data_IF_894147832977
#
_entry.id   IF_894147832977
#
_cell.length_a   1.000
_cell.length_b   1.000
_cell.length_c   1.000
_cell.angle_alpha   90.00
_cell.angle_beta   90.00
_cell.angle_gamma   90.00
#
_symmetry.space_group_name_H-M   'P 1'
#
loop_
_entity.id
_entity.type
_entity.pdbx_description
1 polymer ?
#
# COMPACT_ATOMS: atom_id res chain seq x y z
N UNK A 1 -36.43 7.27 8.14
CA UNK A 1 -35.99 5.39 7.88
C UNK A 1 -34.74 6.18 7.29
N UNK A 2 -33.31 6.06 7.74
CA UNK A 2 -32.48 6.29 6.82
C UNK A 2 -31.70 5.15 5.95
N UNK A 3 -31.83 5.58 4.46
CA UNK A 3 -31.94 4.85 3.55
C UNK A 3 -30.32 4.40 3.44
N UNK A 4 -29.50 3.68 4.75
CA UNK A 4 -28.21 3.09 5.16
C UNK A 4 -27.57 2.12 3.58
N UNK A 5 -26.84 2.77 2.59
CA UNK A 5 -26.67 2.22 2.08
C UNK A 5 -25.39 1.77 1.81
N UNK A 6 -25.07 -0.03 1.64
CA UNK A 6 -23.86 -0.55 1.72
C UNK A 6 -23.78 -0.75 0.05
N UNK A 7 -22.69 -0.54 -0.38
CA UNK A 7 -22.13 -0.78 -1.71
C UNK A 7 -20.80 -1.33 -1.81
N UNK A 8 -21.02 -2.63 -2.68
CA UNK A 8 -20.03 -3.09 -3.24
C UNK A 8 -19.29 -2.38 -3.86
N UNK A 9 -18.04 -2.66 -3.91
CA UNK A 9 -16.55 -2.33 -5.40
C UNK A 9 -15.40 -3.33 -4.76
N UNK A 10 -14.69 -3.28 -6.23
CA UNK A 10 -13.74 -4.06 -6.13
C UNK A 10 -12.43 -3.27 -5.12
N UNK A 11 -11.62 -4.56 -4.49
CA UNK A 11 -10.37 -3.71 -3.79
C UNK A 11 -9.52 -2.76 -4.50
N UNK A 12 -9.00 -3.53 -5.86
CA UNK A 12 -9.07 -1.79 -6.99
C UNK A 12 -9.20 -0.76 -7.11
N UNK A 13 -10.46 -0.36 -6.72
CA UNK A 13 -10.94 0.89 -6.84
C UNK A 13 -9.86 1.68 -5.93
N UNK A 14 -9.90 1.22 -4.90
CA UNK A 14 -9.24 2.12 -3.82
C UNK A 14 -8.16 2.87 -4.48
N UNK A 15 -7.20 2.05 -5.36
CA UNK A 15 -5.99 2.88 -5.54
C UNK A 15 -6.27 3.93 -6.79
N UNK A 16 -7.90 4.44 -7.12
CA UNK A 16 -8.17 5.44 -7.65
C UNK A 16 -8.62 6.34 -6.60
N UNK A 17 -8.64 6.43 -5.48
CA UNK A 17 -9.58 7.07 -4.46
C UNK A 17 -7.66 8.21 -3.71
N UNK A 18 -6.85 8.46 -4.75
CA UNK A 18 -5.89 9.00 -4.28
C UNK A 18 -6.07 10.24 -2.99
N UNK A 19 -6.88 11.09 -3.32
CA UNK A 19 -7.59 12.26 -2.65
C UNK A 19 -8.63 12.27 -1.90
N UNK A 20 -9.21 10.71 -1.42
CA UNK A 20 -10.55 10.63 -0.37
C UNK A 20 -9.45 9.96 0.70
N UNK A 21 -10.77 9.83 1.74
CA UNK A 21 -10.35 9.49 3.02
C UNK A 21 -11.39 8.92 3.72
N UNK A 22 -11.06 8.40 4.70
CA UNK A 22 -11.82 7.34 5.48
C UNK A 22 -11.16 6.43 6.18
N UNK A 23 -12.24 5.60 7.19
CA UNK A 23 -11.98 4.47 8.20
C UNK A 23 -11.78 2.97 6.99
N UNK A 24 -11.50 2.10 7.41
CA UNK A 24 -11.59 0.86 7.18
C UNK A 24 -11.37 -0.18 8.41
N UNK A 25 -12.70 -1.00 8.34
CA UNK A 25 -12.87 -1.98 9.34
C UNK A 25 -12.25 -3.16 8.56
N UNK A 26 -11.32 -3.90 8.99
CA UNK A 26 -11.07 -5.52 8.60
C UNK A 26 -11.37 -6.60 9.16
N UNK A 27 -12.03 -7.59 8.77
CA UNK A 27 -12.50 -8.67 9.11
C UNK A 27 -13.85 -8.77 9.85
N UNK A 28 -14.82 -7.69 9.07
CA UNK A 28 -16.32 -7.42 9.39
C UNK A 28 -17.01 -8.90 8.84
N UNK A 29 -17.78 -9.64 9.69
CA UNK A 29 -18.88 -10.62 9.26
C UNK A 29 -19.97 -10.27 9.41
N UNK A 30 -20.83 -11.44 9.18
CA UNK A 30 -22.17 -11.04 9.65
C UNK A 30 -23.58 -10.08 8.70
N UNK A 31 -24.27 -9.22 9.26
CA UNK A 31 -24.98 -8.30 8.62
C UNK A 31 -24.19 -7.13 8.37
N UNK A 32 -23.96 -6.34 7.44
CA UNK A 32 -23.03 -5.34 7.17
C UNK A 32 -23.69 -4.10 7.57
N UNK A 33 -25.19 -4.08 7.70
CA UNK A 33 -26.12 -2.90 8.20
C UNK A 33 -25.87 -2.55 9.51
N UNK A 34 -25.80 -3.92 10.26
CA UNK A 34 -25.71 -3.76 11.96
C UNK A 34 -24.32 -2.96 11.99
N UNK A 35 -23.28 -3.16 11.30
CA UNK A 35 -21.77 -2.63 11.42
C UNK A 35 -21.75 -1.30 10.78
N UNK A 36 -22.96 -0.99 9.86
CA UNK A 36 -22.92 0.92 9.71
C UNK A 36 -23.65 1.23 10.95
N UNK A 37 -24.69 0.87 11.69
CA UNK A 37 -25.10 1.24 12.64
C UNK A 37 -24.38 1.32 14.07
N UNK A 38 -24.17 0.46 14.56
CA UNK A 38 -23.25 -0.04 15.08
C UNK A 38 -21.44 0.98 15.45
N UNK A 39 -21.41 1.49 14.08
CA UNK A 39 -19.99 1.80 14.37
C UNK A 39 -20.53 4.10 14.09
N UNK A 40 -21.55 3.99 13.50
CA UNK A 40 -21.85 5.18 14.16
C UNK A 40 -22.40 5.58 15.10
N UNK A 41 -23.15 4.69 16.17
CA UNK A 41 -23.36 4.56 17.38
C UNK A 41 -22.40 4.80 18.48
N UNK A 42 -21.33 4.13 18.39
CA UNK A 42 -19.64 4.08 18.88
C UNK A 42 -19.09 5.36 18.83
N UNK A 43 -18.86 5.84 17.47
CA UNK A 43 -18.30 7.34 17.44
C UNK A 43 -19.47 8.26 17.85
N UNK A 44 -20.60 8.19 17.68
CA UNK A 44 -21.23 9.36 18.73
C UNK A 44 -21.54 9.24 19.96
N UNK A 45 -21.25 7.97 20.96
CA UNK A 45 -21.08 7.66 22.00
C UNK A 45 -19.69 8.26 22.33
N UNK A 46 -18.59 7.81 21.67
CA UNK A 46 -17.46 8.43 21.98
C UNK A 46 -17.10 10.37 21.35
N UNK A 47 -17.81 10.78 21.39
CA UNK A 47 -18.11 12.07 20.88
C UNK A 47 -16.88 12.29 19.84
N UNK A 48 -16.74 11.64 18.51
CA UNK A 48 -16.05 11.75 17.52
C UNK A 48 -16.84 12.26 16.44
N UNK A 49 -18.17 11.93 16.10
CA UNK A 49 -19.10 12.33 14.84
C UNK A 49 -19.67 13.86 15.66
N UNK A 50 -19.18 14.88 14.74
CA UNK A 50 -19.15 15.97 15.28
C UNK A 50 -20.67 16.26 14.76
N UNK A 51 -21.57 17.92 15.77
CA UNK A 51 -22.83 18.39 14.66
C UNK A 51 -23.76 17.11 14.41
N UNK A 52 -24.40 16.19 14.70
CA UNK A 52 -25.18 15.04 14.52
C UNK A 52 -24.90 14.46 13.37
N UNK A 53 -23.86 14.50 12.79
CA UNK A 53 -22.87 13.88 11.29
C UNK A 53 -23.32 12.34 11.48
N UNK A 54 -23.42 11.70 10.51
CA UNK A 54 -23.15 10.30 10.35
C UNK A 54 -23.14 9.28 9.10
N UNK A 55 -22.56 8.44 8.94
CA UNK A 55 -22.13 7.78 8.04
C UNK A 55 -23.44 7.02 7.23
N UNK A 56 -23.93 7.68 6.01
CA UNK A 56 -25.19 7.31 5.72
C UNK A 56 -24.82 5.81 4.72
N UNK A 57 -23.64 5.79 4.20
CA UNK A 57 -23.21 4.69 3.43
C UNK A 57 -21.53 4.12 3.58
N UNK A 58 -21.61 2.78 3.45
CA UNK A 58 -20.34 2.19 3.93
C UNK A 58 -20.53 1.38 2.33
N UNK A 59 -18.66 1.30 2.06
CA UNK A 59 -18.77 0.52 0.85
C UNK A 59 -17.88 -0.64 1.44
N UNK A 60 -18.01 -2.26 0.78
CA UNK A 60 -17.96 -3.41 0.99
C UNK A 60 -17.06 -3.79 -0.01
N UNK A 61 -16.11 -4.48 0.78
CA UNK A 61 -14.89 -5.25 -0.78
C UNK A 61 -14.05 -6.18 0.37
N UNK A 62 -13.50 -7.24 -0.81
CA UNK A 62 -12.65 -8.40 -0.27
C UNK A 62 -11.13 -8.11 -0.60
N UNK A 63 -10.41 -8.31 0.58
CA UNK A 63 -8.81 -7.86 0.68
C UNK A 63 -8.63 -9.60 1.44
N UNK A 64 -6.99 -9.66 1.03
CA UNK A 64 -6.61 -10.65 1.84
C UNK A 64 -7.40 -11.73 2.57
N UNK A 65 -8.36 -11.75 2.03
CA UNK A 65 -9.20 -12.82 2.21
C UNK A 65 -9.96 -12.59 3.51
N UNK A 66 -10.13 -11.11 3.69
CA UNK A 66 -11.27 -10.44 4.67
C UNK A 66 -12.32 -9.58 3.96
N UNK A 67 -13.25 -9.85 4.41
CA UNK A 67 -14.30 -8.74 4.32
C UNK A 67 -13.81 -7.33 4.83
N UNK A 68 -14.13 -6.52 3.95
CA UNK A 68 -13.73 -5.35 4.87
C UNK A 68 -14.21 -4.30 4.70
N UNK A 69 -14.85 -3.44 5.60
CA UNK A 69 -15.70 -1.72 5.09
C UNK A 69 -15.05 -0.71 4.89
N UNK A 70 -15.35 0.14 4.33
CA UNK A 70 -14.93 1.32 4.44
C UNK A 70 -15.69 2.55 4.76
N UNK A 71 -16.05 3.38 5.53
CA UNK A 71 -16.57 4.72 5.49
C UNK A 71 -15.84 5.82 5.70
N UNK A 72 -16.16 6.64 4.02
CA UNK A 72 -15.74 7.22 3.74
C UNK A 72 -15.96 8.61 4.50
N UNK A 73 -15.09 9.90 4.70
CA UNK A 73 -14.85 10.94 5.47
C UNK A 73 -16.21 11.72 4.56
N UNK A 74 -16.56 11.67 3.19
CA UNK A 74 -16.81 12.57 2.68
C UNK A 74 -18.49 13.09 3.64
N UNK A 75 -18.70 14.19 3.56
CA UNK A 75 -19.80 14.29 3.74
C UNK A 75 -20.47 14.56 5.86
N UNK A 76 -18.90 13.85 6.64
CA UNK A 76 -19.03 13.55 7.78
C UNK A 76 -18.34 14.39 8.47
N UNK A 77 -18.45 14.90 9.63
CA UNK A 77 -17.77 15.93 10.59
C UNK A 77 -17.36 15.37 11.63
N UNK A 78 -15.75 14.98 11.95
CA UNK A 78 -15.38 13.95 12.65
C UNK A 78 -14.04 14.86 13.47
N UNK A 79 -14.19 14.48 14.67
CA UNK A 79 -12.62 14.99 15.30
C UNK A 79 -11.52 13.44 15.60
N UNK A 80 -11.16 14.31 14.46
CA UNK A 80 -10.13 13.15 13.70
C UNK A 80 -8.98 12.83 15.35
N UNK A 81 -8.86 13.81 16.04
CA UNK A 81 -8.14 13.62 17.40
C UNK A 81 -8.41 12.33 17.95
N UNK A 82 -9.73 12.24 18.51
CA UNK A 82 -10.47 11.15 19.03
C UNK A 82 -10.51 10.04 18.04
N UNK A 83 -10.75 10.03 16.60
CA UNK A 83 -10.97 8.96 15.88
C UNK A 83 -9.51 8.22 15.79
N UNK A 84 -8.31 8.84 16.11
CA UNK A 84 -7.34 8.44 16.04
C UNK A 84 -6.72 7.37 16.98
N UNK A 85 -7.30 7.97 18.29
CA UNK A 85 -7.26 7.56 19.57
C UNK A 85 -8.20 6.37 19.80
N UNK A 86 -9.48 6.79 19.39
CA UNK A 86 -10.50 5.35 19.33
C UNK A 86 -10.07 4.07 18.54
N UNK A 87 -9.60 4.10 17.22
CA UNK A 87 -9.31 3.05 16.50
C UNK A 87 -7.98 2.53 17.52
N UNK A 88 -6.67 3.16 17.74
CA UNK A 88 -5.36 2.71 18.72
C UNK A 88 -6.23 1.46 20.21
N UNK A 89 -7.55 1.91 20.60
CA UNK A 89 -8.00 1.63 21.35
C UNK A 89 -8.60 0.54 21.27
N UNK A 90 -9.27 0.42 19.64
CA UNK A 90 -10.54 -0.62 19.94
C UNK A 90 -9.56 -2.03 18.76
N UNK A 91 -8.63 -1.36 18.43
CA UNK A 91 -7.62 -2.43 17.28
C UNK A 91 -7.76 -3.90 17.49
N UNK A 92 -7.96 -4.58 18.68
CA UNK A 92 -7.55 -5.56 19.18
C UNK A 92 -9.52 -6.47 19.12
N UNK A 93 -9.99 -5.21 18.86
CA UNK A 93 -12.31 -6.01 18.59
C UNK A 93 -12.01 -6.26 17.17
N UNK A 94 -11.38 -5.86 16.13
CA UNK A 94 -11.42 -5.87 14.64
C UNK A 94 -10.58 -6.63 14.40
N UNK A 95 -10.60 -7.45 13.25
CA UNK A 95 -9.17 -7.63 12.52
C UNK A 95 -8.58 -7.04 11.95
N UNK A 96 -8.91 -5.96 11.86
CA UNK A 96 -8.01 -4.76 11.95
C UNK A 96 -8.22 -3.48 11.62
N UNK A 97 -7.64 -2.13 11.99
CA UNK A 97 -7.97 -1.29 11.52
C UNK A 97 -7.34 -0.27 10.62
N UNK A 98 -7.54 0.70 9.49
CA UNK A 98 -6.63 1.44 8.86
C UNK A 98 -7.37 2.80 8.66
N UNK A 99 -6.66 3.72 8.61
CA UNK A 99 -7.09 5.37 8.53
C UNK A 99 -6.13 5.85 7.68
N UNK A 100 -6.61 6.60 7.05
CA UNK A 100 -6.21 7.19 5.74
C UNK A 100 -5.16 8.97 5.84
N UNK A 101 -5.72 8.94 7.24
CA UNK A 101 -4.76 10.66 7.58
C UNK A 101 -3.21 10.77 7.48
N UNK A 102 -2.76 9.72 7.99
CA UNK A 102 -1.18 9.80 7.84
C UNK A 102 -0.51 9.10 6.36
N UNK A 103 -1.21 8.61 5.31
CA UNK A 103 -0.92 8.21 4.19
C UNK A 103 -1.34 9.24 3.02
N UNK A 104 0.44 9.00 2.46
CA UNK A 104 0.21 10.06 1.25
C UNK A 104 -0.87 9.78 -0.29
N UNK A 105 -1.34 8.43 -0.45
CA UNK A 105 -2.47 8.24 -1.11
C UNK A 105 -3.48 8.31 -0.81
N UNK A 106 -3.35 8.73 0.38
CA UNK A 106 -5.07 8.24 1.53
C UNK A 106 -5.40 7.28 1.30
N UNK A 107 -6.69 6.88 0.42
CA UNK A 107 -7.67 5.18 0.24
C UNK A 107 -6.90 4.56 -0.39
N UNK A 108 -5.85 5.37 -1.48
CA UNK A 108 -4.97 4.66 -2.42
C UNK A 108 -4.11 3.87 -1.81
N UNK A 109 -3.19 4.35 -0.45
CA UNK A 109 -2.46 3.78 0.01
C UNK A 109 -2.68 2.38 0.84
N UNK A 110 -3.92 1.93 0.69
CA UNK A 110 -4.59 0.78 1.42
C UNK A 110 -4.23 -0.40 0.97
N UNK A 111 -4.15 -0.04 -0.60
CA UNK A 111 -3.72 -1.04 -1.23
C UNK A 111 -2.38 -0.89 -2.01
N UNK A 112 -1.51 -1.29 -1.16
CA UNK A 112 0.08 -0.58 -1.38
C UNK A 112 0.22 -2.11 -2.10
N UNK A 113 0.69 -1.99 -3.30
CA UNK A 113 1.66 -2.91 -4.35
C UNK A 113 2.99 -2.89 -3.63
N UNK A 114 3.50 -3.87 -2.62
CA UNK A 114 4.78 -3.68 -2.49
C UNK A 114 5.66 -3.09 -3.82
N UNK A 115 6.82 -2.55 -3.76
CA UNK A 115 7.57 -1.81 -4.48
C UNK A 115 7.91 -3.57 -5.27
N UNK A 116 8.10 -3.67 -6.35
CA UNK A 116 7.99 -4.97 -7.04
C UNK A 116 9.37 -4.83 -7.28
N UNK A 117 10.46 -5.63 -6.52
CA UNK A 117 11.58 -5.34 -6.25
C UNK A 117 12.47 -5.84 -8.03
N UNK A 118 13.16 -5.07 -8.11
CA UNK A 118 13.91 -5.45 -9.05
C UNK A 118 14.23 -6.80 -9.11
N UNK A 119 14.15 -7.78 -10.03
CA UNK A 119 15.68 -8.57 -9.85
C UNK A 119 16.94 -8.21 -10.08
N UNK A 120 17.64 -8.94 -9.19
CA UNK A 120 19.28 -8.58 -9.18
C UNK A 120 19.80 -9.11 -10.26
N UNK A 121 21.04 -8.64 -11.02
CA UNK A 121 21.18 -8.75 -12.08
C UNK A 121 22.87 -8.53 -12.27
N UNK A 122 23.94 -9.40 -11.76
CA UNK A 122 25.30 -9.19 -11.59
C UNK A 122 25.41 -9.04 -13.29
N UNK A 123 26.14 -7.44 -13.43
CA UNK A 123 27.30 -7.56 -14.83
C UNK A 123 28.67 -7.67 -14.90
N UNK A 124 29.56 -7.66 -13.87
CA UNK A 124 30.72 -7.62 -13.79
C UNK A 124 30.66 -9.26 -13.85
N UNK A 125 31.56 -9.86 -14.77
CA UNK A 125 32.16 -11.39 -15.08
C UNK A 125 31.29 -11.75 -16.11
N UNK A 126 30.56 -11.19 -16.55
CA UNK A 126 30.00 -11.71 -17.71
C UNK A 126 30.00 -11.41 -19.46
N UNK A 127 29.27 -11.60 -20.34
CA UNK A 127 29.55 -11.48 -21.30
C UNK A 127 28.88 -9.74 -21.54
N UNK A 128 29.48 -8.68 -21.97
CA UNK A 128 29.83 -7.74 -21.82
C UNK A 128 28.96 -7.59 -23.29
N UNK A 129 27.93 -8.98 -24.13
CA UNK A 129 27.52 -8.12 -25.08
C UNK A 129 26.22 -7.58 -24.54
N UNK A 130 25.66 -6.79 -25.36
CA UNK A 130 24.03 -5.81 -24.68
C UNK A 130 23.20 -7.09 -25.17
N UNK A 131 22.71 -7.91 -26.32
CA UNK A 131 21.90 -9.37 -26.65
C UNK A 131 22.22 -10.18 -25.40
N UNK A 132 23.40 -10.68 -24.71
CA UNK A 132 23.18 -11.40 -23.81
C UNK A 132 23.15 -10.86 -22.75
N UNK A 133 23.38 -9.54 -22.27
CA UNK A 133 22.75 -8.52 -21.31
C UNK A 133 21.53 -8.92 -20.50
N UNK A 134 20.84 -8.31 -22.37
CA UNK A 134 19.26 -8.05 -22.39
C UNK A 134 18.63 -9.14 -22.31
N UNK A 135 18.83 -10.56 -23.00
CA UNK A 135 18.27 -11.64 -22.70
C UNK A 135 18.43 -12.23 -21.04
N UNK A 136 19.67 -12.15 -20.10
CA UNK A 136 19.46 -12.53 -18.84
C UNK A 136 18.55 -11.51 -18.07
N UNK A 137 18.38 -10.33 -17.84
CA UNK A 137 17.24 -9.00 -17.64
C UNK A 137 15.93 -10.01 -18.28
N UNK A 138 15.78 -10.03 -19.20
CA UNK A 138 14.88 -10.65 -19.78
C UNK A 138 13.94 -11.90 -19.40
N UNK A 139 15.24 -12.85 -18.73
CA UNK A 139 14.38 -14.32 -17.91
C UNK A 139 14.30 -13.68 -16.81
N UNK A 140 15.12 -12.75 -15.59
CA UNK A 140 14.92 -12.78 -14.47
C UNK A 140 13.19 -11.79 -14.60
N UNK A 141 13.00 -10.93 -15.74
CA UNK A 141 11.83 -10.31 -15.27
C UNK A 141 10.68 -10.93 -15.61
N UNK A 142 10.72 -12.23 -16.64
CA UNK A 142 9.80 -13.61 -16.80
C UNK A 142 10.03 -14.44 -15.16
N UNK A 143 10.51 -14.51 -15.26
CA UNK A 143 10.75 -15.66 -13.87
C UNK A 143 10.44 -14.74 -12.22
N UNK A 144 10.37 -13.47 -12.76
CA UNK A 144 9.82 -12.56 -11.66
C UNK A 144 8.10 -12.39 -11.95
N UNK A 145 7.63 -12.73 -12.93
CA UNK A 145 6.50 -12.48 -13.40
C UNK A 145 6.06 -11.46 -14.09
N UNK A 146 7.25 -10.46 -14.43
CA UNK A 146 6.42 -8.91 -15.01
C UNK A 146 6.66 -9.22 -16.27
N UNK A 147 6.07 -9.82 -17.26
CA UNK A 147 6.34 -10.26 -18.66
C UNK A 147 5.83 -8.92 -19.40
N UNK A 148 4.87 -7.95 -18.66
CA UNK A 148 4.91 -6.54 -19.37
C UNK A 148 6.04 -5.64 -19.24
N UNK A 149 6.69 -5.21 -18.41
CA UNK A 149 7.99 -4.80 -18.21
C UNK A 149 9.20 -5.36 -18.76
N UNK A 150 8.63 -6.67 -19.23
CA UNK A 150 9.96 -7.48 -20.02
C UNK A 150 9.74 -7.02 -21.64
N UNK A 151 9.19 -6.96 -21.85
CA UNK A 151 8.21 -6.32 -23.17
C UNK A 151 8.98 -4.78 -23.88
N UNK A 152 8.22 -4.48 -22.70
CA UNK A 152 8.65 -2.89 -22.58
C UNK A 152 10.28 -2.76 -22.81
N UNK A 153 10.89 -3.29 -21.63
CA UNK A 153 12.66 -3.38 -22.17
C UNK A 153 13.19 -3.92 -22.80
N UNK A 154 12.75 -5.01 -23.71
CA UNK A 154 13.48 -5.22 -24.89
C UNK A 154 12.98 -4.22 -25.61
N UNK A 155 11.72 -3.72 -25.95
CA UNK A 155 11.46 -2.83 -27.10
C UNK A 155 11.92 -1.52 -26.79
N UNK A 156 12.52 -0.96 -25.87
CA UNK A 156 13.15 -0.16 -25.89
C UNK A 156 14.81 -0.01 -26.01
N UNK A 157 15.63 -1.13 -25.72
CA UNK A 157 16.62 -1.40 -25.96
C UNK A 157 16.87 -2.24 -26.48
N UNK A 158 16.11 -2.40 -28.17
CA UNK A 158 16.23 -2.90 -29.22
C UNK A 158 16.49 -1.85 -30.02
N UNK A 159 15.44 -1.14 -29.69
CA UNK A 159 15.50 0.50 -30.45
C UNK A 159 16.49 1.90 -30.19
N UNK A 160 17.37 1.32 -29.26
CA UNK A 160 18.52 1.62 -28.69
C UNK A 160 19.64 1.65 -29.54
N UNK A 161 20.45 2.59 -29.87
CA UNK A 161 21.79 2.58 -30.95
C UNK A 161 22.66 2.50 -30.00
N UNK A 162 22.99 3.17 -28.79
CA UNK A 162 23.57 3.35 -28.06
C UNK A 162 23.72 2.40 -26.78
N UNK A 163 25.72 1.83 -27.01
CA UNK A 163 25.76 0.49 -25.86
C UNK A 163 24.98 1.20 -24.50
N UNK A 164 25.54 2.63 -23.85
CA UNK A 164 25.66 2.91 -22.68
C UNK A 164 23.95 3.60 -22.50
N UNK A 165 23.22 3.80 -23.14
CA UNK A 165 22.10 3.86 -22.89
C UNK A 165 21.36 2.72 -23.04
N UNK A 166 21.34 2.41 -23.70
CA UNK A 166 21.06 0.67 -23.57
C UNK A 166 21.62 -0.11 -22.20
N UNK A 167 22.12 -0.11 -21.52
CA UNK A 167 22.94 -0.73 -20.04
C UNK A 167 21.73 0.34 -19.00
N UNK A 168 21.81 1.53 -19.65
CA UNK A 168 20.79 2.23 -18.30
C UNK A 168 19.58 2.25 -18.51
N UNK A 169 19.12 2.03 -19.96
CA UNK A 169 17.59 1.04 -19.91
C UNK A 169 17.50 -0.06 -19.35
N UNK A 170 18.22 -0.99 -19.16
CA UNK A 170 18.39 -2.47 -18.69
C UNK A 170 18.23 -2.00 -17.00
N UNK A 171 19.05 -1.33 -16.64
CA UNK A 171 19.35 -0.64 -15.27
C UNK A 171 18.08 -0.41 -14.78
N UNK A 172 17.07 0.33 -15.59
CA UNK A 172 15.32 0.68 -14.92
C UNK A 172 14.41 -0.56 -14.39
N UNK A 173 14.58 -1.13 -15.19
CA UNK A 173 14.11 -2.97 -14.99
C UNK A 173 14.36 -3.94 -13.64
N UNK A 174 16.15 -4.19 -14.10
CA UNK A 174 16.73 -5.01 -13.32
C UNK A 174 17.78 -3.74 -12.16
N UNK A 175 17.84 -4.91 -11.09
CA UNK A 175 18.82 -3.72 -10.12
C UNK A 175 20.12 -4.49 -10.37
N UNK A 176 20.93 -3.09 -11.14
CA UNK A 176 22.49 -3.82 -11.14
C UNK A 176 23.49 -3.10 -10.55
N UNK A 177 25.21 -3.39 -10.65
CA UNK A 177 25.89 -1.89 -9.65
C UNK A 177 25.32 -0.61 -10.83
N UNK A 178 25.08 -0.31 -11.41
CA UNK A 178 24.58 0.67 -12.15
C UNK A 178 23.55 1.27 -11.91
N UNK A 179 23.11 0.77 -10.77
CA UNK A 179 21.17 1.24 -10.11
C UNK A 179 21.36 2.50 -9.34
N UNK A 180 20.86 3.10 -9.13
CA UNK A 180 21.06 4.06 -7.98
C UNK A 180 20.90 3.58 -6.94
N UNK A 181 21.57 3.44 -5.52
CA UNK A 181 21.38 2.73 -4.05
C UNK A 181 20.11 2.83 -3.36
N UNK A 182 19.48 2.04 -3.35
CA UNK A 182 17.60 2.09 -3.13
C UNK A 182 18.07 2.37 -1.64
N UNK A 183 17.72 3.09 -1.22
CA UNK A 183 17.46 4.08 0.14
C UNK A 183 16.38 2.93 1.00
N UNK A 184 16.65 2.08 1.41
CA UNK A 184 16.71 1.20 2.51
C UNK A 184 16.42 1.98 4.03
N UNK A 185 15.28 2.05 4.52
CA UNK A 185 15.28 2.64 5.77
C UNK A 185 15.94 1.77 6.66
N UNK A 186 17.30 2.50 7.16
CA UNK A 186 18.17 1.67 8.21
C UNK A 186 17.81 1.54 9.22
N UNK A 187 17.36 0.24 9.76
CA UNK A 187 16.70 -0.70 11.09
C UNK A 187 18.05 0.33 12.11
N UNK A 188 17.72 1.47 12.83
CA UNK A 188 18.35 1.67 13.99
C UNK A 188 18.85 0.31 15.11
N UNK A 189 19.92 0.51 14.60
CA UNK A 189 20.74 -0.76 15.72
C UNK A 189 20.31 0.33 17.03
N UNK A 190 20.04 -0.47 17.83
CA UNK A 190 19.58 -0.13 19.53
C UNK A 190 21.41 -0.19 19.82
N UNK A 191 22.19 0.13 19.82
CA UNK A 191 23.22 0.28 20.95
C UNK A 191 23.04 -0.56 22.33
N UNK A 192 23.14 -1.61 22.83
CA UNK A 192 23.50 -1.94 23.78
C UNK A 192 24.79 -1.14 24.81
N UNK A 193 24.03 0.34 25.44
CA UNK A 193 24.91 0.36 27.03
C UNK A 193 25.13 -0.72 27.92
N UNK A 194 26.35 -1.21 28.03
CA UNK A 194 26.83 -1.52 28.69
C UNK A 194 26.88 -1.28 30.35
N UNK A 195 26.46 -1.63 31.38
CA UNK A 195 26.34 -0.90 32.83
C UNK A 195 27.95 -1.14 33.44
N UNK A 196 28.22 0.54 33.62
CA UNK A 196 29.67 0.41 34.27
C UNK A 196 29.30 0.14 35.81
N UNK A 197 29.66 -0.79 36.52
CA UNK A 197 30.28 -0.76 37.90
C UNK A 197 31.42 -0.12 37.52
N UNK A 198 31.25 0.81 39.11
CA UNK A 198 33.01 0.66 40.03
C UNK A 198 32.53 2.17 41.03
N UNK A 199 33.18 1.25 42.42
CA UNK A 199 32.98 1.28 43.49
C UNK A 199 32.84 2.52 43.81
#
# INVERSE_FOLDING_TARGET
>A
MSDNVVKQIAAEDLRHMNNQEGLILQGCGGDLREWLDGINDQLAEAGILLDGSRFKSVSVFQQGGLTNLLFPFEGVKLDMGKLAMWRLQTHGQFGGTWLSDYVPNRLGGFIQTPPLQKPKMELMGHDSNIFSIMGRASFLLQMAGMNAKNKEMVDRVTSCKDYDKALNIISEYVDTELSAPSIEPKKSQKKKGKPAYER
#
